data_IF_638720798290
#
_entry.id   IF_638720798290
#
_cell.length_a   1.000
_cell.length_b   1.000
_cell.length_c   1.000
_cell.angle_alpha   90.00
_cell.angle_beta   90.00
_cell.angle_gamma   90.00
#
_symmetry.space_group_name_H-M   'P 1'
#
loop_
_entity.id
_entity.type
_entity.pdbx_description
1 polymer ?
#
# COMPACT_ATOMS: atom_id res chain seq x y z
N UNK A 1 26.17 -9.42 -5.69
CA UNK A 1 25.62 -8.63 -5.60
C UNK A 1 25.91 -7.08 -5.06
N UNK A 2 27.03 -6.86 -4.75
CA UNK A 2 27.81 -5.48 -4.70
C UNK A 2 28.06 -5.15 -5.73
N UNK A 3 28.10 -5.87 -7.43
CA UNK A 3 27.81 -5.19 -8.29
C UNK A 3 26.82 -4.68 -9.33
N UNK A 4 25.76 -5.23 -8.53
CA UNK A 4 24.44 -4.93 -9.77
C UNK A 4 24.20 -3.30 -9.71
N UNK A 5 24.33 -2.23 -8.98
CA UNK A 5 24.11 -1.01 -8.88
C UNK A 5 25.77 0.18 -9.21
N UNK A 6 25.47 0.54 -10.74
CA UNK A 6 26.01 0.99 -11.05
C UNK A 6 25.88 2.42 -9.89
N UNK A 7 26.80 2.64 -9.69
CA UNK A 7 26.51 3.73 -8.25
C UNK A 7 26.34 5.60 -8.97
N UNK A 8 27.06 5.65 -9.55
CA UNK A 8 26.38 6.58 -10.68
C UNK A 8 24.64 6.76 -11.10
N UNK A 9 24.50 5.65 -11.42
CA UNK A 9 22.99 5.59 -11.35
C UNK A 9 21.96 5.28 -10.93
N UNK A 10 22.10 4.69 -9.50
CA UNK A 10 21.42 4.32 -8.24
C UNK A 10 22.03 4.89 -7.07
N UNK A 11 21.14 5.29 -6.55
CA UNK A 11 21.30 5.49 -4.96
C UNK A 11 20.65 4.44 -4.24
N UNK A 12 21.79 3.43 -3.18
CA UNK A 12 21.52 2.52 -2.90
C UNK A 12 20.81 3.01 -0.99
N UNK A 13 19.39 2.72 -0.72
CA UNK A 13 18.75 2.86 0.39
C UNK A 13 19.22 0.95 0.92
N UNK A 14 19.69 1.16 2.28
CA UNK A 14 19.88 0.10 3.14
C UNK A 14 19.38 0.05 4.37
N UNK A 15 19.54 -0.33 5.45
CA UNK A 15 18.91 -0.69 7.23
C UNK A 15 19.21 0.49 7.86
N UNK A 16 20.62 1.14 7.00
CA UNK A 16 20.91 2.92 7.99
C UNK A 16 20.43 3.86 7.75
N UNK A 17 19.48 3.92 6.54
CA UNK A 17 18.56 5.35 6.28
C UNK A 17 17.63 5.66 7.04
N UNK A 18 17.10 7.09 7.28
CA UNK A 18 17.09 7.25 8.82
C UNK A 18 15.54 7.01 8.81
N UNK A 19 14.74 6.15 7.15
CA UNK A 19 13.63 5.85 7.47
C UNK A 19 13.14 4.80 7.79
N UNK A 20 14.52 3.65 7.50
CA UNK A 20 14.32 2.46 7.83
C UNK A 20 14.59 2.16 9.31
N UNK A 21 15.38 3.02 9.63
CA UNK A 21 16.03 3.38 11.25
C UNK A 21 14.74 3.50 11.93
N UNK A 22 13.79 4.63 11.69
CA UNK A 22 12.84 4.82 12.25
C UNK A 22 11.60 3.22 12.07
N UNK A 23 11.36 2.96 11.01
CA UNK A 23 10.57 1.55 10.98
C UNK A 23 11.23 0.55 12.08
N UNK A 24 12.54 0.30 11.96
CA UNK A 24 12.76 -0.44 12.66
C UNK A 24 12.62 -0.74 14.31
N UNK A 25 13.11 1.07 14.98
CA UNK A 25 12.88 1.13 16.35
C UNK A 25 11.19 1.54 16.69
N UNK A 26 10.74 2.10 15.96
CA UNK A 26 8.60 1.99 15.81
C UNK A 26 7.97 1.12 16.42
N UNK A 27 7.61 0.88 17.73
CA UNK A 27 7.05 -0.24 18.51
C UNK A 27 5.27 -0.51 17.35
N UNK A 28 5.05 0.98 16.44
CA UNK A 28 3.72 0.41 15.76
C UNK A 28 3.92 -0.32 14.64
N UNK A 29 4.99 -0.29 14.27
CA UNK A 29 5.31 -1.52 12.85
C UNK A 29 5.02 -2.71 13.65
N UNK A 30 4.79 -3.13 14.87
CA UNK A 30 3.97 -4.15 14.64
C UNK A 30 2.77 -4.73 14.77
N UNK A 31 1.83 -3.52 14.38
CA UNK A 31 0.72 -3.78 13.76
C UNK A 31 0.45 -4.40 12.05
N UNK A 32 1.98 -3.31 11.54
CA UNK A 32 1.87 -3.70 10.04
C UNK A 32 2.74 -4.39 9.97
N UNK A 33 3.96 -4.92 10.85
CA UNK A 33 4.54 -6.64 10.33
C UNK A 33 3.91 -7.44 10.48
N UNK A 34 3.14 -7.72 11.75
CA UNK A 34 2.67 -8.83 12.12
C UNK A 34 1.25 -9.34 12.39
N UNK A 35 0.48 -8.49 11.92
CA UNK A 35 -1.17 -8.32 11.82
C UNK A 35 -1.76 -8.31 10.39
N UNK A 36 -0.57 -7.00 9.86
CA UNK A 36 -1.03 -6.83 8.01
C UNK A 36 -0.43 -7.55 7.28
N UNK A 37 1.05 -8.20 7.77
CA UNK A 37 2.03 -8.16 6.77
C UNK A 37 2.68 -7.73 6.19
N UNK A 38 2.52 -6.39 6.34
CA UNK A 38 3.23 -5.07 5.57
C UNK A 38 4.89 -5.57 5.60
N UNK A 39 5.55 -5.23 4.87
CA UNK A 39 7.09 -5.56 4.52
C UNK A 39 7.60 -4.14 4.21
N UNK A 40 9.10 -3.62 4.80
CA UNK A 40 9.83 -2.76 3.99
C UNK A 40 11.16 -3.99 3.59
N UNK A 41 11.60 -3.58 2.10
CA UNK A 41 12.80 -4.66 2.00
C UNK A 41 14.11 -4.14 2.42
N UNK A 42 14.80 -5.13 2.56
CA UNK A 42 16.44 -4.67 3.11
C UNK A 42 17.06 -4.09 2.35
N UNK A 43 17.07 -4.03 0.92
CA UNK A 43 17.45 -3.47 0.27
C UNK A 43 16.78 -2.41 -1.15
N UNK A 44 16.79 -1.72 -1.63
CA UNK A 44 16.30 -0.36 -2.02
C UNK A 44 17.20 0.35 -2.85
N UNK A 45 16.55 0.50 -4.21
CA UNK A 45 17.81 1.09 -5.67
C UNK A 45 16.64 2.78 -5.86
N UNK A 46 16.98 3.64 -5.69
CA UNK A 46 16.83 4.57 -6.25
C UNK A 46 17.37 5.09 -7.58
N UNK A 47 16.73 5.08 -8.72
CA UNK A 47 17.20 5.57 -9.82
C UNK A 47 17.54 7.02 -9.84
N UNK A 48 18.62 7.71 -10.22
CA UNK A 48 18.72 9.54 -9.96
C UNK A 48 18.64 10.23 -11.31
N UNK A 49 18.58 9.07 -12.34
CA UNK A 49 18.81 10.14 -13.81
C UNK A 49 17.15 9.96 -14.54
N UNK A 50 16.33 9.01 -14.21
CA UNK A 50 15.14 9.21 -14.13
C UNK A 50 14.37 10.52 -13.71
N UNK A 51 13.81 11.51 -14.13
CA UNK A 51 13.07 12.22 -13.84
C UNK A 51 11.78 12.77 -13.12
N UNK A 52 11.91 11.31 -12.70
CA UNK A 52 10.77 10.95 -12.18
C UNK A 52 10.27 11.09 -11.00
N UNK A 53 9.32 10.96 -10.25
CA UNK A 53 9.33 10.94 -8.51
C UNK A 53 10.19 9.95 -8.16
N UNK A 54 10.44 10.16 -6.74
CA UNK A 54 11.12 9.54 -6.04
C UNK A 54 10.52 7.80 -5.70
N UNK A 55 9.28 7.66 -6.14
CA UNK A 55 8.91 6.47 -5.84
C UNK A 55 8.60 6.01 -6.91
N UNK A 56 8.71 6.43 -8.22
CA UNK A 56 8.59 6.07 -9.61
C UNK A 56 9.74 5.24 -10.04
N UNK A 57 10.72 6.25 -9.46
CA UNK A 57 12.40 5.74 -9.80
C UNK A 57 12.88 4.91 -8.30
N UNK A 58 11.77 4.13 -7.96
CA UNK A 58 12.34 3.39 -7.07
C UNK A 58 12.53 1.40 -7.37
N UNK A 59 13.47 0.75 -6.54
CA UNK A 59 13.39 -0.66 -7.30
C UNK A 59 13.93 -1.14 -6.23
N UNK A 60 13.39 -2.77 -6.02
CA UNK A 60 13.68 -3.53 -5.29
C UNK A 60 14.72 -4.96 -6.50
N UNK A 61 15.70 -5.04 -5.54
CA UNK A 61 16.59 -6.17 -6.42
C UNK A 61 15.90 -7.80 -5.47
N UNK A 62 15.82 -8.46 -6.13
CA UNK A 62 15.75 -9.58 -6.27
C UNK A 62 16.85 -10.53 -5.88
N UNK A 63 17.50 -11.22 -4.30
CA UNK A 63 18.83 -11.68 -4.56
C UNK A 63 19.15 -12.36 -4.63
N UNK A 64 17.90 -13.56 -5.53
CA UNK A 64 18.11 -14.96 -6.03
C UNK A 64 17.69 -15.28 -7.45
N UNK A 65 17.43 -14.32 -8.25
CA UNK A 65 17.69 -13.79 -9.79
C UNK A 65 18.09 -12.65 -10.46
N UNK A 66 18.00 -11.90 -9.30
CA UNK A 66 18.90 -10.25 -10.08
C UNK A 66 17.78 -9.54 -10.76
N UNK A 67 16.63 -9.97 -10.93
CA UNK A 67 15.43 -9.22 -11.40
C UNK A 67 15.28 -7.87 -10.80
N UNK A 68 15.14 -6.59 -11.12
CA UNK A 68 15.14 -5.39 -10.44
C UNK A 68 13.35 -5.41 -10.47
N UNK A 69 12.95 -5.24 -9.68
CA UNK A 69 11.47 -5.12 -9.36
C UNK A 69 10.84 -3.68 -8.99
N UNK A 70 9.79 -2.93 -10.07
CA UNK A 70 9.30 -1.48 -9.42
C UNK A 70 8.81 -1.94 -7.74
N UNK A 71 9.26 -0.48 -6.40
CA UNK A 71 8.54 -0.56 -5.41
C UNK A 71 7.38 -0.83 -5.61
N UNK A 72 6.53 0.06 -6.51
CA UNK A 72 5.39 0.04 -6.12
C UNK A 72 4.64 -1.41 -6.47
N UNK A 73 5.39 -2.38 -7.03
CA UNK A 73 4.70 -3.38 -7.04
C UNK A 73 4.32 -4.33 -5.82
N UNK A 74 4.86 -3.64 -4.52
CA UNK A 74 4.19 -3.85 -3.13
C UNK A 74 3.46 -2.93 -2.52
N UNK A 75 3.12 -1.86 -3.57
CA UNK A 75 2.10 -0.65 -2.19
C UNK A 75 0.95 -0.91 -2.68
N UNK A 76 0.06 0.01 -2.13
CA UNK A 76 -1.31 -0.22 -1.81
C UNK A 76 -2.06 -0.62 -2.91
N UNK A 77 -1.99 0.24 -4.32
CA UNK A 77 -2.53 0.63 -5.33
C UNK A 77 -2.16 -1.16 -6.39
N UNK A 78 -1.31 -1.35 -6.00
CA UNK A 78 -0.71 -3.27 -6.33
C UNK A 78 -2.04 -3.96 -5.75
N UNK A 79 -2.54 -3.54 -4.49
CA UNK A 79 -3.23 -4.66 -4.11
C UNK A 79 -2.14 -5.75 -3.03
N UNK A 80 -1.06 -5.50 -3.05
CA UNK A 80 0.04 -6.40 -2.73
C UNK A 80 1.07 -6.41 -1.70
N UNK A 81 0.55 -5.01 -1.14
CA UNK A 81 1.33 -4.15 -0.09
C UNK A 81 0.85 -5.43 1.31
N UNK A 82 0.21 -5.87 1.77
CA UNK A 82 -0.53 -7.11 3.07
C UNK A 82 -0.21 -7.96 2.46
N UNK A 83 -0.08 -8.97 3.63
CA UNK A 83 0.32 -10.39 3.93
C UNK A 83 1.44 -10.91 3.51
N UNK A 84 2.45 -10.05 3.18
CA UNK A 84 3.97 -10.43 3.11
C UNK A 84 4.65 -10.99 4.43
N UNK A 85 4.00 -11.77 5.11
CA UNK A 85 4.34 -12.06 6.69
C UNK A 85 6.16 -12.98 6.50
N UNK A 86 6.29 -13.23 5.28
CA UNK A 86 7.74 -14.14 5.04
C UNK A 86 8.88 -13.50 4.47
N UNK A 87 8.13 -12.13 3.81
CA UNK A 87 8.98 -11.55 2.62
C UNK A 87 8.41 -10.91 1.60
N UNK A 88 8.68 -10.67 0.78
CA UNK A 88 8.25 -10.07 -0.69
C UNK A 88 8.53 -11.37 -1.40
N UNK A 89 7.08 -11.57 -2.31
CA UNK A 89 7.40 -12.84 -3.07
C UNK A 89 8.00 -11.92 -4.27
N UNK A 90 8.79 -12.94 -4.95
CA UNK A 90 9.15 -12.20 -6.18
C UNK A 90 8.70 -13.20 -7.64
N UNK A 91 7.51 -12.81 -8.47
CA UNK A 91 6.97 -13.28 -9.12
C UNK A 91 7.77 -13.64 -10.46
N UNK A 92 9.03 -13.40 -10.49
CA UNK A 92 10.12 -14.21 -11.52
C UNK A 92 10.76 -15.44 -10.76
N UNK A 93 10.84 -15.26 -9.61
CA UNK A 93 11.80 -16.87 -9.55
C UNK A 93 10.64 -17.75 -7.81
N UNK A 94 9.64 -16.85 -7.64
CA UNK A 94 9.09 -17.63 -6.82
C UNK A 94 9.45 -17.53 -5.33
N UNK A 95 10.71 -16.51 -5.16
CA UNK A 95 11.09 -17.12 -3.67
C UNK A 95 10.92 -15.98 -3.47
N UNK A 96 11.23 -15.65 -2.36
CA UNK A 96 11.14 -14.47 -1.05
C UNK A 96 12.08 -13.50 -1.10
N UNK A 97 12.23 -12.26 -1.25
CA UNK A 97 12.89 -10.97 -1.45
C UNK A 97 13.19 -10.62 0.82
N UNK A 98 13.92 -10.83 1.00
CA UNK A 98 14.71 -10.34 2.25
C UNK A 98 14.21 -8.85 2.95
N UNK A 99 13.64 -8.96 3.55
CA UNK A 99 13.02 -7.69 4.42
C UNK A 99 13.41 -7.28 6.07
N UNK A 100 13.75 -6.14 5.96
CA UNK A 100 13.83 -5.67 7.79
C UNK A 100 12.97 -6.13 8.49
N UNK A 101 13.07 -6.48 9.95
CA UNK A 101 12.19 -6.40 10.73
C UNK A 101 12.63 -5.64 11.55
N UNK A 102 11.47 -4.92 12.64
CA UNK A 102 11.11 -4.26 13.68
C UNK A 102 11.79 -4.72 15.10
N UNK A 103 12.82 -4.61 15.53
CA UNK A 103 13.42 -5.01 17.03
C UNK A 103 11.56 -5.67 17.89
N UNK A 104 10.85 -4.79 17.65
CA UNK A 104 9.71 -5.34 18.62
C UNK A 104 8.82 -6.28 18.17
N UNK A 105 8.48 -6.25 16.46
CA UNK A 105 7.98 -7.67 15.89
C UNK A 105 9.36 -8.86 16.16
N UNK A 106 10.43 -8.79 15.97
CA UNK A 106 11.22 -9.62 16.68
C UNK A 106 11.29 -10.59 18.18
N UNK A 107 10.93 -9.37 19.02
CA UNK A 107 11.40 -9.48 20.75
C UNK A 107 9.66 -10.78 20.49
N UNK A 108 8.66 -10.05 19.93
CA UNK A 108 6.84 -10.68 19.87
C UNK A 108 7.34 -12.28 19.63
N UNK A 109 7.67 -12.56 18.40
CA UNK A 109 8.22 -13.40 17.40
C UNK A 109 8.92 -14.61 18.40
N UNK A 110 10.02 -14.12 19.00
CA UNK A 110 11.04 -14.74 19.76
C UNK A 110 10.19 -15.39 20.88
N UNK A 111 9.77 -14.67 21.71
CA UNK A 111 8.92 -14.70 22.97
C UNK A 111 7.84 -16.02 22.41
N UNK A 112 6.68 -15.71 21.52
CA UNK A 112 5.90 -16.25 20.83
C UNK A 112 6.05 -17.70 20.18
N UNK A 113 7.24 -18.04 19.71
CA UNK A 113 7.95 -19.20 19.02
C UNK A 113 7.87 -20.31 19.18
N UNK A 114 7.62 -20.50 20.94
CA UNK A 114 7.89 -22.08 21.05
C UNK A 114 6.53 -22.81 21.03
N UNK A 115 5.39 -21.63 20.57
CA UNK A 115 4.37 -22.07 20.68
C UNK A 115 3.66 -22.79 19.31
N UNK A 116 4.73 -22.14 17.82
CA UNK A 116 4.34 -22.28 17.05
C UNK A 116 5.43 -22.84 16.18
N UNK A 117 6.50 -22.38 16.22
CA UNK A 117 7.79 -22.48 15.67
C UNK A 117 7.57 -24.47 14.35
N UNK A 118 7.23 -25.06 15.22
CA UNK A 118 6.43 -26.51 14.36
C UNK A 118 6.01 -26.27 13.27
N UNK A 119 5.28 -25.13 13.41
CA UNK A 119 3.93 -24.69 11.76
C UNK A 119 4.53 -24.12 10.90
N UNK A 120 5.83 -23.35 11.35
CA UNK A 120 6.63 -22.49 10.63
C UNK A 120 6.71 -22.78 9.15
N UNK A 121 7.78 -24.12 8.75
CA UNK A 121 7.64 -24.91 7.71
C UNK A 121 6.52 -24.43 6.58
N UNK A 122 5.36 -25.07 6.97
CA UNK A 122 4.52 -25.64 6.42
C UNK A 122 3.50 -24.55 6.49
N UNK A 123 3.49 -23.48 7.18
CA UNK A 123 2.94 -22.14 6.87
C UNK A 123 3.74 -20.89 5.75
N UNK A 124 4.17 -20.87 6.03
CA UNK A 124 5.44 -20.51 4.71
C UNK A 124 5.47 -21.19 3.51
N UNK A 125 5.56 -22.45 3.03
CA UNK A 125 5.18 -23.22 1.94
C UNK A 125 3.79 -22.86 1.30
N UNK A 126 2.67 -22.64 2.47
CA UNK A 126 1.60 -22.27 2.32
C UNK A 126 0.97 -21.14 1.74
N UNK A 127 2.02 -19.88 2.51
CA UNK A 127 1.82 -18.82 1.80
C UNK A 127 2.13 -18.86 0.86
N UNK A 128 3.74 -19.50 0.36
CA UNK A 128 4.27 -19.40 -0.98
C UNK A 128 3.15 -19.50 -2.72
N UNK A 129 2.77 -20.79 -2.29
CA UNK A 129 1.29 -21.00 -2.96
C UNK A 129 0.75 -19.99 -3.04
N UNK A 130 -0.10 -19.75 -2.26
CA UNK A 130 -1.15 -18.59 -1.99
C UNK A 130 -0.40 -17.06 -2.68
N UNK A 131 0.56 -16.60 -2.35
CA UNK A 131 1.41 -15.82 -3.08
C UNK A 131 1.54 -15.66 -4.25
N UNK A 132 1.93 -16.76 -5.01
CA UNK A 132 2.06 -17.47 -6.28
C UNK A 132 0.79 -17.06 -7.29
N UNK A 133 0.15 -17.88 -6.80
CA UNK A 133 -1.79 -17.64 -7.32
C UNK A 133 -2.42 -16.88 -7.40
N UNK A 134 -1.76 -15.30 -5.77
CA UNK A 134 -2.76 -14.46 -5.78
C UNK A 134 -1.65 -13.24 -6.71
N UNK A 135 -0.47 -13.47 -7.47
CA UNK A 135 0.01 -12.88 -8.41
C UNK A 135 -0.33 -13.08 -9.52
N UNK A 136 -0.68 -14.50 -10.04
CA UNK A 136 -1.01 -15.15 -11.33
C UNK A 136 -2.50 -14.15 -11.08
N UNK A 137 -3.55 -13.90 -10.20
CA UNK A 137 -4.70 -13.74 -10.38
C UNK A 137 -4.27 -12.02 -10.51
N UNK A 138 -3.55 -11.46 -10.18
CA UNK A 138 -3.45 -10.40 -10.19
C UNK A 138 -3.20 -9.76 -11.76
N UNK A 139 -2.29 -10.73 -12.40
CA UNK A 139 -2.10 -10.42 -13.88
C UNK A 139 -3.04 -10.07 -14.59
N UNK A 140 -4.02 -11.21 -14.72
CA UNK A 140 -5.62 -11.73 -15.00
C UNK A 140 -6.49 -10.49 -14.66
N UNK A 141 -6.47 -10.28 -13.50
CA UNK A 141 -7.91 -9.27 -13.03
C UNK A 141 -8.06 -8.20 -13.79
N UNK A 142 -9.68 -7.98 -14.16
CA UNK A 142 -9.30 -6.64 -15.01
C UNK A 142 -9.68 -5.25 -13.52
N UNK A 143 -8.95 -4.79 -13.83
CA UNK A 143 -9.34 -3.50 -12.30
C UNK A 143 -10.78 -2.74 -12.43
N UNK A 144 -11.38 -3.48 -11.65
CA UNK A 144 -13.16 -2.74 -11.46
C UNK A 144 -13.33 -1.03 -10.95
N UNK A 145 -13.10 -0.28 -11.79
CA UNK A 145 -13.02 0.98 -11.26
C UNK A 145 -14.97 1.56 -10.77
N UNK A 146 -15.23 1.84 -9.43
CA UNK A 146 -16.54 2.45 -9.00
C UNK A 146 -16.33 3.62 -9.88
N UNK A 147 -15.53 4.48 -10.25
CA UNK A 147 -15.61 5.97 -10.80
C UNK A 147 -15.89 5.91 -12.24
N UNK A 148 -16.02 4.71 -12.79
CA UNK A 148 -16.06 4.56 -14.48
C UNK A 148 -17.46 5.16 -14.83
N UNK A 149 -17.52 5.64 -15.87
CA UNK A 149 -18.50 6.26 -16.56
C UNK A 149 -19.63 6.97 -15.49
N UNK A 150 -20.86 6.49 -15.40
CA UNK A 150 -21.35 7.67 -14.24
C UNK A 150 -20.69 7.39 -13.07
N UNK A 151 -20.38 6.56 -12.32
CA UNK A 151 -19.99 5.84 -11.10
C UNK A 151 -19.21 6.68 -10.31
N UNK A 152 -18.60 7.64 -10.81
CA UNK A 152 -18.00 9.46 -10.43
C UNK A 152 -19.27 10.28 -9.37
N UNK A 153 -20.50 10.00 -9.75
CA UNK A 153 -21.34 10.71 -9.45
C UNK A 153 -21.89 9.85 -8.08
N UNK A 154 -22.22 8.79 -8.39
CA UNK A 154 -22.81 7.32 -7.49
C UNK A 154 -22.25 8.02 -6.39
N UNK A 155 -20.44 7.81 -6.53
CA UNK A 155 -19.92 7.81 -5.24
C UNK A 155 -19.55 9.22 -4.90
N UNK A 156 -19.59 10.16 -5.47
CA UNK A 156 -19.19 11.43 -5.25
C UNK A 156 -20.96 11.64 -4.91
N UNK A 157 -21.96 11.51 -4.62
CA UNK A 157 -23.11 12.13 -4.01
C UNK A 157 -23.53 10.65 -2.76
N UNK A 158 -22.83 9.71 -2.79
CA UNK A 158 -22.90 8.93 -1.80
C UNK A 158 -21.53 9.76 -0.24
N UNK A 159 -20.61 9.90 -1.08
CA UNK A 159 -19.89 10.77 -0.11
C UNK A 159 -20.15 12.04 0.29
N UNK A 160 -21.05 12.96 -0.40
CA UNK A 160 -22.23 14.18 -0.17
C UNK A 160 -22.98 14.21 0.65
N UNK A 161 -23.90 13.06 0.48
CA UNK A 161 -24.53 12.44 1.89
C UNK A 161 -24.15 12.39 3.15
N UNK A 162 -22.88 11.47 3.23
CA UNK A 162 -22.43 11.04 4.23
C UNK A 162 -21.99 12.52 5.09
N UNK A 163 -21.40 13.12 4.05
CA UNK A 163 -20.64 13.93 4.70
C UNK A 163 -22.05 15.53 5.25
N UNK A 164 -22.69 15.57 4.16
CA UNK A 164 -24.09 16.42 4.74
C UNK A 164 -24.56 15.81 6.00
N UNK A 165 -24.98 14.60 6.44
CA UNK A 165 -25.50 13.93 7.44
C UNK A 165 -24.39 13.88 9.10
N UNK A 166 -23.21 13.98 8.46
CA UNK A 166 -22.09 13.85 9.54
C UNK A 166 -21.92 15.24 9.85
N UNK A 167 -21.58 16.52 8.92
CA UNK A 167 -21.48 17.68 9.84
C UNK A 167 -22.74 18.26 10.02
N UNK A 168 -23.32 18.10 9.67
CA UNK A 168 -24.88 18.92 10.03
C UNK A 168 -25.87 18.37 11.37
N UNK A 169 -25.40 16.95 11.83
CA UNK A 169 -26.21 16.44 12.86
C UNK A 169 -25.40 16.10 13.59
N UNK A 170 -24.50 14.79 13.22
CA UNK A 170 -23.28 14.08 14.09
C UNK A 170 -22.36 14.98 14.74
N UNK A 171 -21.93 15.93 13.70
CA UNK A 171 -20.67 16.62 14.58
C UNK A 171 -21.25 17.86 15.52
N UNK A 172 -22.44 18.21 15.15
CA UNK A 172 -23.11 19.20 15.93
C UNK A 172 -23.76 18.67 17.32
N UNK A 173 -24.16 17.33 17.27
CA UNK A 173 -24.61 17.01 18.57
C UNK A 173 -23.27 16.01 19.14
N UNK A 174 -22.41 15.95 19.08
CA UNK A 174 -21.03 15.80 19.73
C UNK A 174 -20.18 16.98 20.37
N UNK A 175 -20.42 17.90 19.70
CA UNK A 175 -20.13 19.52 20.18
C UNK A 175 -20.67 19.80 21.38
N UNK A 176 -22.45 19.44 21.00
CA UNK A 176 -23.82 20.35 21.67
C UNK A 176 -24.15 21.55 21.43
N UNK A 177 -23.59 21.36 19.87
CA UNK A 177 -24.06 23.19 19.14
C UNK A 177 -25.43 22.79 18.71
N UNK A 178 -26.15 24.08 18.76
CA UNK A 178 -27.64 24.19 17.71
C UNK A 178 -27.49 23.97 16.37
N UNK A 179 -28.39 23.21 15.93
CA UNK A 179 -28.70 22.63 14.37
C UNK A 179 -29.76 23.83 14.25
N UNK A 180 -29.26 24.56 13.03
CA UNK A 180 -30.03 25.94 12.94
C UNK A 180 -30.66 25.37 11.43
N UNK A 181 -32.02 25.49 10.64
CA UNK A 181 -32.71 25.41 9.45
C UNK A 181 -31.69 26.19 8.81
N UNK A 182 -31.61 27.10 8.77
CA UNK A 182 -30.99 28.30 7.29
C UNK A 182 -29.20 27.10 7.32
N UNK A 183 -28.97 26.93 8.38
CA UNK A 183 -27.23 26.11 7.84
C UNK A 183 -27.47 24.76 7.17
N UNK A 184 -28.55 24.37 7.72
CA UNK A 184 -28.68 22.82 6.90
C UNK A 184 -29.29 23.24 5.32
N UNK A 185 -30.12 24.03 5.45
CA UNK A 185 -30.61 24.60 3.40
C UNK A 185 -29.11 24.53 2.86
N UNK A 186 -28.50 26.03 3.18
CA UNK A 186 -27.04 26.22 2.77
C UNK A 186 -26.07 25.10 2.35
N UNK A 187 -26.25 24.22 3.75
CA UNK A 187 -25.20 22.91 3.27
C UNK A 187 -25.21 22.14 1.97
N UNK A 188 -26.87 22.05 1.71
CA UNK A 188 -27.22 21.25 0.69
C UNK A 188 -26.15 21.45 -0.43
N UNK A 189 -26.68 22.61 -1.00
CA UNK A 189 -25.55 23.02 -2.57
C UNK A 189 -24.25 22.67 -2.47
N UNK A 190 -23.75 23.16 -1.48
CA UNK A 190 -21.92 22.66 -0.94
C UNK A 190 -21.72 21.63 -0.63
N UNK A 191 -22.31 20.70 -0.23
CA UNK A 191 -21.97 19.32 -0.28
C UNK A 191 -22.20 18.48 -1.52
N UNK A 192 -23.08 18.95 -2.45
CA UNK A 192 -23.44 18.25 -3.40
C UNK A 192 -22.00 18.63 -4.67
N UNK A 193 -22.11 19.95 -4.52
CA UNK A 193 -20.96 20.64 -5.67
C UNK A 193 -19.65 19.91 -4.35
N UNK A 194 -19.67 19.87 -3.31
CA UNK A 194 -18.15 18.80 -2.90
C UNK A 194 -18.14 17.69 -3.53
N UNK A 195 -18.91 16.82 -3.30
CA UNK A 195 -19.38 15.79 -3.47
C UNK A 195 -18.67 15.47 -5.07
N UNK A 196 -19.50 16.26 -5.78
CA UNK A 196 -19.31 16.23 -7.70
C UNK A 196 -17.85 16.44 -8.18
N UNK A 197 -17.17 17.39 -7.36
CA UNK A 197 -15.47 17.89 -7.59
C UNK A 197 -14.69 16.89 -6.83
N UNK A 198 -14.99 16.16 -5.44
CA UNK A 198 -14.55 14.97 -5.16
C UNK A 198 -14.68 13.55 -5.85
N UNK A 199 -15.48 13.15 -6.93
CA UNK A 199 -16.09 12.07 -7.27
C UNK A 199 -15.32 11.63 -8.54
N UNK A 200 -14.80 13.35 -9.04
CA UNK A 200 -14.73 14.08 -10.68
C UNK A 200 -13.20 13.81 -10.27
N UNK A 201 -12.63 14.03 -9.46
CA UNK A 201 -10.99 14.44 -8.60
C UNK A 201 -10.47 12.62 -8.43
N UNK A 202 -11.36 11.89 -7.54
CA UNK A 202 -11.41 10.31 -7.91
C UNK A 202 -11.05 9.80 -8.98
N UNK A 203 -12.48 10.19 -9.87
CA UNK A 203 -12.14 9.70 -11.16
C UNK A 203 -10.89 9.46 -11.98
N UNK A 204 -10.22 10.73 -12.07
CA UNK A 204 -8.88 10.78 -12.51
C UNK A 204 -7.99 10.26 -12.11
N UNK A 205 -7.69 10.46 -10.80
CA UNK A 205 -6.76 9.87 -9.75
C UNK A 205 -7.11 8.10 -10.12
N UNK A 206 -7.97 7.22 -9.71
CA UNK A 206 -7.74 5.99 -10.14
C UNK A 206 -7.80 6.06 -11.21
N UNK A 207 -8.45 6.04 -12.61
CA UNK A 207 -7.88 5.91 -14.05
C UNK A 207 -6.53 5.67 -13.96
N UNK A 208 -5.60 6.94 -13.66
CA UNK A 208 -4.01 7.01 -13.64
C UNK A 208 -3.55 6.24 -12.96
N UNK A 209 -4.30 5.18 -11.52
CA UNK A 209 -3.73 4.01 -10.79
C UNK A 209 -3.73 3.22 -11.54
N UNK A 210 -5.12 2.45 -12.76
CA UNK A 210 -5.02 1.45 -13.29
C UNK A 210 -4.31 1.46 -13.99
N UNK A 211 -3.63 2.77 -15.33
CA UNK A 211 -2.90 2.47 -15.96
C UNK A 211 -1.43 2.30 -15.46
N UNK A 212 -1.17 3.09 -14.20
CA UNK A 212 0.25 2.42 -13.42
C UNK A 212 -0.07 0.78 -13.04
N UNK A 213 -1.50 0.68 -12.69
CA UNK A 213 -0.76 -1.05 -12.11
C UNK A 213 -0.60 -1.71 -13.26
N UNK A 214 -1.29 -2.13 -14.22
CA UNK A 214 -1.15 -2.62 -15.10
C UNK A 214 0.11 -2.43 -16.37
N UNK A 215 0.92 -1.50 -16.07
CA UNK A 215 2.57 -1.29 -16.16
C UNK A 215 3.31 -2.35 -15.21
N UNK A 216 2.45 -2.61 -14.11
CA UNK A 216 3.65 -3.68 -13.62
C UNK A 216 3.81 -5.18 -13.03
N UNK A 217 2.46 -5.28 -14.32
CA UNK A 217 2.34 -6.56 -13.72
C UNK A 217 2.21 -6.95 -15.51
N UNK A 218 2.32 -6.44 -16.47
CA UNK A 218 2.73 -6.54 -18.04
C UNK A 218 4.47 -6.60 -17.91
#
# INVERSE_FOLDING_TARGET
MQDLADKNAYKVYRWWHPAHLFWIINPGSVINELLLGQRIPKLSLLNKTSGKSKFESSYIPCPHCNQLHQSKKWAPQSNTAFGNWFGLYCDNCGKTIPCLWSIWSWIIIVITSPLWIWYKKPLKEKWLKNQAKKFEELVIAEIKNPYAGKGWIKEGLGWAFFMFVFMNFVFPLIKEETVTLNKVLISIPIWILGGLSFGYTMKKYYNRQIKERESYFR
#
